data_IF_511363767208
#
_entry.id   IF_511363767208
#
_cell.length_a   1.000
_cell.length_b   1.000
_cell.length_c   1.000
_cell.angle_alpha   90.00
_cell.angle_beta   90.00
_cell.angle_gamma   90.00
#
_symmetry.space_group_name_H-M   'P 1'
#
loop_
_entity.id
_entity.type
_entity.pdbx_description
1 polymer ?
#
# COMPACT_ATOMS: atom_id res chain seq x y z
N UNK A 1 13.98 15.35 65.59
CA UNK A 1 12.16 15.03 65.24
C UNK A 1 11.90 13.21 65.22
N UNK A 2 10.88 13.59 66.18
CA UNK A 2 10.57 11.94 66.30
C UNK A 2 9.57 11.75 65.15
N UNK A 3 9.82 9.97 64.80
CA UNK A 3 9.31 9.28 63.58
C UNK A 3 8.04 9.90 63.20
N UNK A 4 7.28 10.39 64.50
CA UNK A 4 5.65 10.94 64.17
C UNK A 4 5.90 12.24 63.69
N UNK A 5 6.17 13.09 64.09
CA UNK A 5 7.13 14.13 63.23
C UNK A 5 7.23 14.56 62.16
N UNK A 6 8.34 13.80 61.69
CA UNK A 6 8.59 13.16 60.18
C UNK A 6 7.68 12.92 59.39
N UNK A 7 6.75 11.81 59.98
CA UNK A 7 5.46 11.15 59.55
C UNK A 7 4.21 12.38 59.21
N UNK A 8 3.62 12.89 60.32
CA UNK A 8 3.17 13.89 60.01
C UNK A 8 3.48 15.52 58.78
N UNK A 9 5.18 15.54 59.00
CA UNK A 9 5.53 16.83 57.88
C UNK A 9 5.41 16.10 56.78
N UNK A 10 5.45 14.72 56.38
CA UNK A 10 5.49 13.92 55.00
C UNK A 10 4.43 14.45 54.13
N UNK A 11 3.32 13.68 55.44
CA UNK A 11 1.46 13.74 54.87
C UNK A 11 1.59 15.20 54.61
N UNK A 12 2.60 16.47 55.35
CA UNK A 12 1.30 17.90 55.21
C UNK A 12 2.23 18.44 53.62
N UNK A 13 3.36 17.54 53.70
CA UNK A 13 3.89 18.16 52.61
C UNK A 13 3.42 17.45 51.08
N UNK A 14 3.05 16.55 50.87
CA UNK A 14 2.12 15.34 49.91
C UNK A 14 1.12 16.03 49.91
N UNK A 15 -0.07 16.72 50.73
CA UNK A 15 -1.43 17.53 50.70
C UNK A 15 -1.05 18.75 50.04
N UNK A 16 0.01 19.38 50.73
CA UNK A 16 0.34 20.89 49.90
C UNK A 16 1.06 20.96 48.52
N UNK A 17 1.70 19.15 47.62
CA UNK A 17 2.18 19.14 46.70
C UNK A 17 0.91 19.07 45.61
N UNK A 18 0.21 18.31 46.49
CA UNK A 18 -0.85 17.64 45.61
C UNK A 18 -2.39 19.28 45.39
N UNK A 19 -2.41 20.35 46.31
CA UNK A 19 -3.02 21.22 46.66
C UNK A 19 -2.16 21.98 45.66
N UNK A 20 -0.44 22.23 45.29
CA UNK A 20 0.16 23.09 44.71
C UNK A 20 -0.75 22.54 42.92
N UNK A 21 -0.43 21.08 42.77
CA UNK A 21 -0.78 20.91 41.43
C UNK A 21 -2.05 21.16 40.61
N UNK A 22 -2.93 20.78 41.98
CA UNK A 22 -4.39 21.32 41.49
C UNK A 22 -4.83 22.59 41.66
N UNK A 23 -4.61 23.46 42.52
CA UNK A 23 -5.17 25.01 42.23
C UNK A 23 -4.22 25.85 41.28
N UNK A 24 -2.80 25.38 41.31
CA UNK A 24 -1.81 26.58 40.79
C UNK A 24 -1.40 26.02 39.35
N UNK A 25 -0.40 24.52 39.15
CA UNK A 25 -0.05 24.15 38.25
C UNK A 25 -1.37 23.44 37.03
N UNK A 26 -1.94 22.80 37.41
CA UNK A 26 -3.16 22.49 37.06
C UNK A 26 -3.83 23.25 35.49
N UNK A 27 -4.12 24.41 36.32
CA UNK A 27 -5.00 25.60 35.91
C UNK A 27 -4.21 26.63 34.79
N UNK A 28 -2.68 26.74 35.20
CA UNK A 28 -2.15 27.44 34.64
C UNK A 28 -1.69 26.93 33.40
N UNK A 29 -1.14 25.29 33.38
CA UNK A 29 -1.22 24.48 32.12
C UNK A 29 -2.61 24.87 31.45
N UNK A 30 -3.64 24.91 31.83
CA UNK A 30 -5.08 24.45 31.00
C UNK A 30 -4.81 25.79 30.39
N UNK A 31 -4.76 27.33 30.62
CA UNK A 31 -4.93 28.39 30.60
C UNK A 31 -3.81 28.60 29.56
N UNK A 32 -2.82 28.35 29.62
CA UNK A 32 -2.07 28.49 28.45
C UNK A 32 -2.28 27.85 27.23
N UNK A 33 -2.66 26.62 27.57
CA UNK A 33 -3.33 25.89 26.20
C UNK A 33 -4.73 26.43 25.81
N UNK A 34 -5.28 27.12 26.48
CA UNK A 34 -6.58 27.77 26.24
C UNK A 34 -6.04 28.82 25.36
N UNK A 35 -5.03 29.37 25.97
CA UNK A 35 -4.66 30.66 24.87
C UNK A 35 -4.30 30.34 23.94
N UNK A 36 -3.17 29.36 23.90
CA UNK A 36 -2.71 29.42 22.45
C UNK A 36 -3.26 28.20 21.72
N UNK A 37 -4.35 27.38 21.84
CA UNK A 37 -5.87 27.42 20.86
C UNK A 37 -6.56 28.14 20.57
N UNK A 38 -7.23 29.13 21.83
CA UNK A 38 -8.03 30.11 21.57
C UNK A 38 -6.92 31.29 19.94
N UNK A 39 -5.96 31.73 20.13
CA UNK A 39 -5.16 32.16 19.47
C UNK A 39 -5.30 31.26 17.91
N UNK A 40 -5.07 30.45 18.02
CA UNK A 40 -4.78 29.29 16.75
C UNK A 40 -6.84 29.04 15.99
N UNK A 41 -7.50 29.21 17.06
CA UNK A 41 -8.83 29.04 16.53
C UNK A 41 -8.84 30.59 16.06
N UNK A 42 -8.65 31.87 16.72
CA UNK A 42 -8.94 33.10 16.13
C UNK A 42 -8.13 33.36 14.83
N UNK A 43 -6.94 32.73 14.50
CA UNK A 43 -6.32 32.95 13.50
C UNK A 43 -6.36 31.89 12.12
N UNK A 44 -7.61 31.12 12.23
CA UNK A 44 -8.50 30.14 11.49
C UNK A 44 -9.05 30.80 10.57
N UNK A 45 -9.07 30.33 9.54
CA UNK A 45 -9.27 30.37 7.82
C UNK A 45 -11.01 30.07 8.30
N UNK A 46 -11.89 30.55 8.78
CA UNK A 46 -13.66 30.19 8.95
C UNK A 46 -14.07 31.74 8.49
N UNK A 47 -13.95 32.63 7.68
CA UNK A 47 -15.04 33.53 7.29
C UNK A 47 -14.19 33.85 5.82
N UNK A 48 -15.22 34.40 4.96
CA UNK A 48 -14.15 34.84 3.32
C UNK A 48 -13.54 36.10 3.67
N UNK A 49 -13.64 36.64 4.74
CA UNK A 49 -13.04 38.04 4.88
C UNK A 49 -11.10 37.74 5.18
N UNK A 50 -11.26 36.32 5.88
CA UNK A 50 -9.65 35.52 6.25
C UNK A 50 -9.01 35.62 4.86
N UNK A 51 -9.30 35.14 3.61
CA UNK A 51 -8.88 35.25 2.39
C UNK A 51 -8.89 36.15 1.61
N UNK A 52 -8.00 37.43 1.73
CA UNK A 52 -8.27 38.37 1.69
C UNK A 52 -6.87 38.26 0.20
N UNK A 53 -6.21 40.10 -0.21
CA UNK A 53 -5.55 40.25 -1.28
C UNK A 53 -4.13 39.23 -0.81
N UNK A 54 -3.81 39.10 0.09
CA UNK A 54 -2.65 38.36 0.70
C UNK A 54 -2.69 36.65 0.57
N UNK A 55 -3.50 36.17 1.23
CA UNK A 55 -3.92 35.31 0.41
C UNK A 55 -4.14 34.51 -0.82
N UNK A 56 -4.56 35.68 -1.70
CA UNK A 56 -5.10 35.51 -2.83
C UNK A 56 -3.87 35.89 -4.00
N UNK A 57 -2.49 36.39 -3.67
CA UNK A 57 -1.46 36.84 -4.12
C UNK A 57 -0.62 36.87 -3.53
N UNK A 58 0.52 35.53 -3.56
CA UNK A 58 1.61 35.17 -2.86
C UNK A 58 3.12 35.18 -4.04
N UNK A 59 3.80 35.79 -3.72
CA UNK A 59 5.01 35.91 -4.48
C UNK A 59 6.11 35.05 -3.60
N UNK A 60 6.84 34.27 -4.07
CA UNK A 60 7.97 33.25 -3.42
C UNK A 60 9.21 32.85 -4.43
N UNK A 61 10.05 33.01 -4.16
CA UNK A 61 11.48 32.71 -4.55
C UNK A 61 11.53 30.71 -4.11
N UNK A 62 12.01 30.50 -5.53
CA UNK A 62 12.17 29.60 -5.55
C UNK A 62 13.16 28.43 -6.62
N UNK A 63 14.18 27.90 -6.20
CA UNK A 63 15.46 27.20 -6.33
C UNK A 63 15.67 25.93 -6.97
N UNK A 64 15.81 26.10 -8.31
CA UNK A 64 15.57 24.68 -9.11
C UNK A 64 16.89 24.06 -9.41
N UNK A 65 17.86 23.11 -8.94
CA UNK A 65 18.69 22.32 -9.46
C UNK A 65 18.83 21.07 -10.53
N UNK A 66 19.32 20.87 -11.43
CA UNK A 66 19.55 19.47 -12.45
C UNK A 66 20.49 19.06 -12.44
N UNK A 67 20.83 17.70 -12.82
CA UNK A 67 21.98 16.94 -12.76
C UNK A 67 22.34 16.69 -14.28
N UNK A 68 22.61 17.48 -14.44
CA UNK A 68 23.52 17.17 -16.56
C UNK A 68 24.39 16.10 -16.25
N UNK A 69 24.28 14.99 -17.42
CA UNK A 69 24.81 13.76 -18.31
C UNK A 69 25.73 14.63 -18.93
N UNK A 70 27.13 14.03 -18.31
CA UNK A 70 28.80 14.57 -18.84
C UNK A 70 28.77 13.40 -19.43
N UNK A 71 28.38 11.98 -19.62
CA UNK A 71 29.40 10.93 -19.90
C UNK A 71 28.37 10.24 -21.33
N UNK A 72 27.51 11.06 -21.82
CA UNK A 72 26.33 10.42 -22.77
C UNK A 72 26.73 9.11 -23.92
N UNK A 73 27.89 10.00 -24.90
CA UNK A 73 28.90 9.10 -25.54
C UNK A 73 28.90 7.84 -25.21
N UNK A 74 28.82 7.78 -23.96
CA UNK A 74 29.54 5.98 -23.46
C UNK A 74 28.60 4.91 -22.74
N UNK A 75 26.86 6.47 -22.67
CA UNK A 75 25.81 5.38 -22.51
C UNK A 75 25.16 4.60 -23.20
N UNK A 76 25.28 3.19 -23.42
CA UNK A 76 24.11 1.97 -23.80
C UNK A 76 22.81 1.89 -23.15
N UNK A 77 21.80 1.48 -24.31
CA UNK A 77 20.46 1.52 -23.64
C UNK A 77 20.79 0.18 -22.55
N UNK A 78 21.80 -0.59 -22.37
CA UNK A 78 21.62 -1.40 -21.13
C UNK A 78 22.56 -0.61 -19.67
N UNK A 79 22.95 0.14 -20.23
CA UNK A 79 24.33 1.09 -19.09
C UNK A 79 24.30 2.71 -18.58
N UNK A 80 22.77 2.94 -18.24
CA UNK A 80 22.49 3.65 -17.68
C UNK A 80 22.77 4.14 -15.97
N UNK A 81 23.24 3.15 -16.13
CA UNK A 81 23.56 2.31 -14.26
C UNK A 81 25.00 3.47 -13.91
N UNK A 82 25.84 3.62 -15.48
CA UNK A 82 27.43 4.68 -14.96
C UNK A 82 27.13 5.62 -15.88
N UNK A 83 25.92 6.42 -15.53
CA UNK A 83 25.93 7.92 -15.93
C UNK A 83 26.44 9.05 -14.91
N UNK A 84 27.68 9.77 -15.24
CA UNK A 84 28.03 10.45 -14.63
C UNK A 84 27.77 12.07 -14.68
N UNK A 85 27.21 12.44 -13.44
CA UNK A 85 26.26 13.77 -13.19
C UNK A 85 26.96 14.84 -12.45
N UNK A 86 26.55 15.90 -13.14
CA UNK A 86 27.19 17.47 -12.86
C UNK A 86 25.61 17.89 -12.02
N UNK A 87 26.07 19.06 -10.82
CA UNK A 87 25.16 19.27 -10.50
C UNK A 87 25.08 20.73 -10.78
N UNK A 88 23.88 21.12 -11.86
CA UNK A 88 23.92 22.28 -12.54
C UNK A 88 22.39 23.09 -11.38
N UNK A 89 23.01 24.53 -11.30
CA UNK A 89 21.89 25.64 -10.43
C UNK A 89 23.03 26.15 -10.18
N UNK A 90 22.24 27.51 -8.99
CA UNK A 90 20.96 27.34 -9.18
C UNK A 90 20.13 28.42 -10.11
N UNK A 91 19.07 28.20 -10.15
CA UNK A 91 17.93 28.44 -11.31
C UNK A 91 16.69 28.96 -10.60
N UNK A 92 17.21 30.15 -10.42
CA UNK A 92 16.18 31.35 -9.28
C UNK A 92 14.98 31.97 -9.55
N UNK A 93 13.70 31.31 -9.27
CA UNK A 93 12.53 31.83 -9.84
C UNK A 93 11.76 32.50 -8.79
N UNK A 94 11.53 33.43 -9.31
CA UNK A 94 9.99 34.33 -8.63
C UNK A 94 8.51 33.47 -8.98
N UNK A 95 8.04 33.24 -8.03
CA UNK A 95 6.62 31.90 -7.96
C UNK A 95 5.65 33.08 -7.43
N UNK A 96 4.58 33.21 -8.49
CA UNK A 96 3.43 34.07 -8.04
C UNK A 96 2.60 33.27 -8.05
N UNK A 97 1.90 32.88 -6.73
CA UNK A 97 0.90 31.88 -6.74
C UNK A 97 -0.42 33.34 -7.22
N UNK A 98 -1.01 32.77 -8.06
CA UNK A 98 -2.51 33.52 -7.66
C UNK A 98 -3.60 32.38 -7.41
N UNK A 99 -4.50 32.87 -6.45
CA UNK A 99 -5.82 31.99 -5.38
C UNK A 99 -6.89 33.07 -5.55
N UNK A 100 -7.84 32.02 -6.22
CA UNK A 100 -9.16 32.69 -6.01
C UNK A 100 -10.03 31.65 -5.18
N UNK A 101 -10.87 32.12 -4.28
CA UNK A 101 -11.60 31.85 -3.25
C UNK A 101 -13.03 31.15 -4.67
N UNK A 102 -13.46 29.89 -4.12
CA UNK A 102 -14.54 29.83 -5.26
C UNK A 102 -16.10 29.28 -4.09
N UNK A 103 -15.44 28.33 -3.22
CA UNK A 103 -16.69 28.66 -2.17
C UNK A 103 -16.12 28.30 -0.37
N UNK A 104 -16.44 28.53 0.28
CA UNK A 104 -16.54 28.34 1.70
C UNK A 104 -17.79 27.47 2.18
N UNK A 105 -17.50 26.32 2.80
CA UNK A 105 -18.59 25.48 3.24
C UNK A 105 -18.27 25.59 5.13
N UNK A 106 -18.37 26.83 5.62
CA UNK A 106 -18.43 26.44 7.15
C UNK A 106 -19.08 25.65 8.45
N UNK A 107 -19.72 24.61 7.79
CA UNK A 107 -20.74 23.61 8.17
C UNK A 107 -19.68 22.62 8.40
N UNK A 108 -19.08 22.21 6.61
CA UNK A 108 -18.28 21.06 7.29
C UNK A 108 -16.84 21.49 7.30
N UNK A 109 -16.28 22.55 7.53
CA UNK A 109 -14.95 23.51 7.30
C UNK A 109 -14.31 22.95 6.41
N UNK A 110 -15.00 23.71 5.26
CA UNK A 110 -13.93 23.33 3.61
C UNK A 110 -14.00 24.54 3.08
N UNK A 111 -12.57 24.53 2.27
CA UNK A 111 -12.38 25.71 1.49
C UNK A 111 -12.12 25.31 0.16
N UNK A 112 -12.83 25.98 -1.06
CA UNK A 112 -12.20 25.16 -2.72
C UNK A 112 -11.95 26.69 -3.42
N UNK A 113 -11.17 26.50 -3.89
CA UNK A 113 -10.05 27.53 -4.48
C UNK A 113 -9.53 26.71 -5.67
N UNK A 114 -9.10 27.90 -6.93
CA UNK A 114 -8.58 27.50 -7.97
C UNK A 114 -7.55 28.17 -7.87
N UNK A 115 -5.95 27.72 -8.10
CA UNK A 115 -4.65 28.18 -8.13
C UNK A 115 -3.74 27.95 -9.06
N UNK A 116 -3.24 29.30 -9.74
CA UNK A 116 -2.56 29.05 -10.83
C UNK A 116 -0.68 29.42 -10.59
N UNK A 117 0.28 28.97 -10.81
CA UNK A 117 1.34 29.29 -10.12
C UNK A 117 2.12 30.44 -11.89
N UNK A 118 2.43 31.37 -11.47
CA UNK A 118 3.69 32.33 -13.11
C UNK A 118 4.94 32.59 -12.20
N UNK A 119 5.92 31.48 -13.37
CA UNK A 119 7.07 31.38 -13.20
C UNK A 119 8.08 32.42 -13.31
N UNK A 120 8.90 33.61 -12.68
CA UNK A 120 9.53 34.83 -13.71
C UNK A 120 10.89 33.95 -13.32
N UNK A 121 11.97 33.84 -14.24
CA UNK A 121 13.06 33.54 -13.42
C UNK A 121 13.98 34.85 -13.44
N UNK A 122 14.51 35.08 -12.16
CA UNK A 122 15.33 36.07 -11.59
C UNK A 122 16.85 36.14 -11.74
N UNK A 123 16.98 36.49 -13.10
CA UNK A 123 18.67 37.31 -13.11
C UNK A 123 19.60 37.47 -11.65
N UNK A 124 19.28 38.06 -11.09
CA UNK A 124 19.81 38.94 -10.18
C UNK A 124 19.69 38.50 -8.93
N UNK A 125 18.90 37.19 -8.77
CA UNK A 125 18.82 36.59 -7.27
C UNK A 125 20.21 35.36 -7.27
N UNK A 126 19.92 35.52 -6.13
CA UNK A 126 21.29 34.18 -4.92
C UNK A 126 20.61 33.57 -4.66
N UNK A 127 21.06 32.19 -4.37
CA UNK A 127 20.81 31.19 -3.20
C UNK A 127 21.89 30.84 -2.52
N UNK A 128 21.88 30.51 -1.40
CA UNK A 128 22.20 30.54 -0.40
C UNK A 128 22.93 29.09 -0.01
N UNK A 129 24.04 28.28 -0.24
CA UNK A 129 23.87 26.95 0.47
C UNK A 129 24.02 26.41 1.78
N UNK A 130 24.04 25.31 2.06
CA UNK A 130 24.02 25.15 3.64
C UNK A 130 26.00 25.30 3.81
N UNK A 131 26.44 25.70 3.19
CA UNK A 131 27.86 26.21 3.95
C UNK A 131 28.03 27.85 4.37
N UNK A 132 26.95 28.42 3.76
CA UNK A 132 26.32 29.96 3.94
C UNK A 132 27.31 30.66 2.78
N UNK A 133 27.57 30.29 1.65
CA UNK A 133 28.18 30.38 0.23
C UNK A 133 26.57 31.05 -0.34
N UNK A 134 26.81 31.80 -0.88
CA UNK A 134 25.89 32.78 -2.31
C UNK A 134 26.19 31.90 -3.74
N UNK A 135 25.49 31.39 -4.35
CA UNK A 135 25.64 31.48 -5.72
C UNK A 135 24.25 31.96 -6.64
N UNK A 136 24.77 32.66 -7.55
CA UNK A 136 24.08 33.61 -8.54
C UNK A 136 23.26 32.94 -9.30
N UNK A 137 21.85 32.99 -9.65
CA UNK A 137 21.22 32.34 -10.74
C UNK A 137 21.89 32.07 -11.95
N UNK A 138 21.86 30.53 -12.39
CA UNK A 138 21.96 30.49 -13.71
C UNK A 138 21.35 30.71 -14.52
N UNK A 139 21.46 31.40 -16.41
CA UNK A 139 20.97 31.83 -16.85
C UNK A 139 19.86 30.78 -17.55
N UNK A 140 18.25 30.97 -17.84
CA UNK A 140 17.47 30.29 -18.37
C UNK A 140 17.64 29.30 -19.82
N UNK A 141 18.58 29.98 -20.48
CA UNK A 141 19.18 29.67 -21.55
C UNK A 141 20.51 28.72 -21.72
N UNK A 142 20.52 28.41 -19.94
CA UNK A 142 21.67 27.28 -19.71
C UNK A 142 21.53 25.91 -20.80
N UNK A 143 22.45 25.30 -21.48
CA UNK A 143 22.32 23.89 -21.80
C UNK A 143 22.58 22.40 -20.95
N UNK A 144 21.29 21.80 -20.76
CA UNK A 144 21.57 20.98 -20.14
C UNK A 144 21.02 19.69 -20.86
N UNK A 145 21.82 18.44 -20.20
CA UNK A 145 22.14 17.43 -20.98
C UNK A 145 20.85 16.20 -19.87
N UNK A 146 20.29 15.25 -20.59
CA UNK A 146 19.14 14.57 -19.62
C UNK A 146 18.50 13.72 -20.28
N UNK A 147 18.18 12.44 -19.94
CA UNK A 147 17.52 11.71 -20.30
C UNK A 147 15.84 12.41 -21.09
N UNK A 148 15.60 11.89 -22.07
CA UNK A 148 14.77 12.25 -23.41
C UNK A 148 13.15 11.72 -22.57
N UNK A 149 12.51 12.35 -21.30
CA UNK A 149 11.00 12.12 -20.77
C UNK A 149 9.92 11.69 -21.74
N UNK A 150 10.01 12.65 -22.83
CA UNK A 150 8.94 11.96 -24.03
C UNK A 150 9.42 10.97 -24.44
N UNK A 151 10.52 10.36 -25.06
CA UNK A 151 10.15 9.46 -25.47
C UNK A 151 10.88 8.16 -24.77
N UNK A 152 10.60 8.41 -23.19
CA UNK A 152 11.02 6.89 -22.53
C UNK A 152 9.60 6.22 -21.84
N UNK A 153 9.03 7.75 -21.76
CA UNK A 153 7.52 7.26 -21.10
C UNK A 153 6.38 6.99 -22.52
N UNK A 154 6.43 7.20 -23.81
CA UNK A 154 6.55 6.38 -25.12
C UNK A 154 6.73 5.01 -25.09
N UNK A 155 8.02 4.57 -24.42
CA UNK A 155 8.53 3.68 -24.85
C UNK A 155 7.79 2.26 -23.98
N UNK A 156 7.77 3.19 -22.57
CA UNK A 156 7.03 2.53 -21.15
C UNK A 156 5.39 2.38 -21.75
N UNK A 157 4.59 2.95 -22.55
CA UNK A 157 3.39 3.18 -22.94
C UNK A 157 3.25 2.06 -23.94
N UNK A 158 3.98 1.84 -24.92
CA UNK A 158 4.36 0.67 -26.16
C UNK A 158 4.67 -0.35 -24.90
N UNK A 159 5.22 -0.68 -24.00
CA UNK A 159 5.48 -1.95 -23.51
C UNK A 159 4.49 -2.47 -23.01
N UNK A 160 2.85 -1.25 -22.75
CA UNK A 160 2.05 -1.86 -21.95
C UNK A 160 1.16 -2.54 -23.11
N UNK A 161 1.90 -2.78 -24.51
CA UNK A 161 0.93 -2.96 -25.07
C UNK A 161 1.17 -4.63 -25.48
N UNK A 162 2.60 -5.01 -25.18
CA UNK A 162 3.65 -5.46 -25.30
C UNK A 162 2.86 -6.56 -23.99
N UNK A 163 2.65 -6.31 -22.74
CA UNK A 163 2.27 -6.87 -21.50
C UNK A 163 0.56 -7.63 -21.71
N UNK A 164 -0.29 -7.22 -22.69
CA UNK A 164 -1.34 -7.88 -23.32
C UNK A 164 -0.80 -9.58 -24.13
N UNK A 165 -0.06 -8.93 -24.82
CA UNK A 165 0.29 -10.82 -25.41
C UNK A 165 0.93 -11.64 -24.60
N UNK A 166 1.75 -11.24 -23.25
CA UNK A 166 2.43 -12.32 -22.35
C UNK A 166 0.88 -12.83 -21.40
N UNK A 167 -0.06 -11.59 -21.19
CA UNK A 167 -0.99 -12.32 -20.37
C UNK A 167 -2.22 -13.52 -20.77
N UNK A 168 -2.12 -13.14 -22.34
CA UNK A 168 -2.71 -14.03 -23.30
C UNK A 168 -2.02 -15.43 -23.25
N UNK A 169 -1.15 -15.49 -23.39
CA UNK A 169 -0.09 -16.93 -23.29
C UNK A 169 -0.71 -17.31 -22.35
N UNK A 170 0.00 -16.72 -21.23
CA UNK A 170 -0.18 -17.44 -19.36
C UNK A 170 -1.91 -17.79 -19.15
N UNK A 171 -2.49 -16.71 -19.72
CA UNK A 171 -4.10 -17.55 -19.45
C UNK A 171 -4.34 -18.64 -20.58
N UNK A 172 -3.97 -18.76 -21.68
CA UNK A 172 -4.26 -20.08 -22.49
C UNK A 172 -3.13 -21.33 -21.93
N UNK A 173 -1.94 -21.50 -21.71
CA UNK A 173 -1.33 -22.13 -20.82
C UNK A 173 -2.11 -22.57 -19.18
N UNK A 174 -2.46 -21.76 -18.34
CA UNK A 174 -2.99 -22.31 -17.41
C UNK A 174 -4.37 -23.17 -17.52
N UNK A 175 -5.41 -22.38 -18.67
CA UNK A 175 -6.25 -23.51 -19.36
C UNK A 175 -6.59 -24.36 -19.55
N UNK A 176 -5.33 -24.69 -20.60
CA UNK A 176 -5.04 -26.33 -21.16
C UNK A 176 -4.13 -27.00 -20.10
N UNK A 177 -3.59 -26.78 -19.16
CA UNK A 177 -3.04 -27.49 -18.32
C UNK A 177 -4.03 -27.56 -17.26
N UNK A 178 -5.27 -27.25 -16.55
CA UNK A 178 -6.31 -27.06 -16.10
C UNK A 178 -7.36 -28.04 -17.08
N UNK A 179 -7.77 -28.05 -18.32
CA UNK A 179 -8.11 -28.64 -19.02
C UNK A 179 -7.59 -30.35 -19.33
N UNK A 180 -5.87 -30.44 -19.21
CA UNK A 180 -5.02 -31.59 -19.23
C UNK A 180 -5.17 -32.08 -17.80
N UNK A 181 -5.54 -31.68 -16.54
CA UNK A 181 -5.32 -32.32 -15.29
C UNK A 181 -6.93 -33.03 -15.07
N UNK A 182 -8.13 -31.70 -15.82
CA UNK A 182 -9.73 -32.50 -15.33
C UNK A 182 -9.71 -33.86 -16.63
N UNK A 183 -8.77 -34.11 -17.50
CA UNK A 183 -9.09 -35.26 -17.98
C UNK A 183 -8.08 -36.08 -18.14
N UNK A 184 -6.96 -36.14 -17.24
CA UNK A 184 -6.65 -37.45 -16.72
C UNK A 184 -6.79 -37.22 -15.18
N UNK A 185 -7.23 -36.56 -14.42
CA UNK A 185 -7.85 -36.81 -13.17
C UNK A 185 -9.10 -37.01 -12.51
N UNK A 186 -10.19 -35.94 -13.37
CA UNK A 186 -11.26 -35.90 -12.46
C UNK A 186 -12.01 -36.91 -13.58
N UNK A 187 -11.48 -37.34 -14.85
CA UNK A 187 -13.02 -37.68 -15.70
C UNK A 187 -13.01 -39.35 -15.23
N UNK A 188 -11.54 -39.91 -14.54
CA UNK A 188 -11.15 -41.61 -14.56
C UNK A 188 -11.57 -41.16 -12.61
N UNK A 189 -11.37 -40.54 -11.88
CA UNK A 189 -12.02 -40.63 -10.63
C UNK A 189 -13.82 -40.70 -10.46
N UNK A 190 -14.34 -39.81 -11.42
CA UNK A 190 -15.25 -40.43 -11.47
C UNK A 190 -16.31 -41.45 -12.17
N UNK A 191 -15.40 -41.83 -13.16
CA UNK A 191 -15.95 -43.17 -13.37
C UNK A 191 -15.36 -44.42 -12.38
N UNK A 192 -14.24 -44.23 -11.47
CA UNK A 192 -13.92 -45.70 -10.81
C UNK A 192 -15.27 -45.41 -9.48
N UNK A 193 -14.90 -44.06 -9.37
CA UNK A 193 -16.45 -43.24 -8.22
C UNK A 193 -17.29 -44.40 -8.60
N UNK A 194 -18.41 -44.11 -9.75
CA UNK A 194 -19.55 -44.66 -10.19
C UNK A 194 -19.30 -46.23 -10.67
N UNK A 195 -18.11 -47.02 -10.86
CA UNK A 195 -17.80 -48.30 -10.61
C UNK A 195 -17.76 -48.80 -9.39
N UNK A 196 -17.88 -48.15 -8.11
CA UNK A 196 -17.53 -48.67 -7.05
C UNK A 196 -18.79 -48.35 -6.32
N UNK A 197 -19.67 -47.38 -6.88
CA UNK A 197 -21.30 -47.29 -6.45
C UNK A 197 -21.63 -48.58 -6.90
N UNK A 198 -22.03 -48.65 -7.90
CA UNK A 198 -22.95 -49.91 -8.79
C UNK A 198 -22.22 -51.33 -8.26
N UNK A 199 -21.00 -51.46 -8.04
CA UNK A 199 -20.62 -52.49 -7.21
C UNK A 199 -21.61 -52.60 -5.45
N UNK A 200 -21.48 -51.97 -4.84
CA UNK A 200 -21.79 -51.68 -3.68
C UNK A 200 -23.34 -51.71 -4.02
N UNK A 201 -24.27 -51.16 -4.65
CA UNK A 201 -25.13 -51.35 -4.99
C UNK A 201 -25.58 -52.64 -5.66
N UNK A 202 -24.90 -53.53 -6.13
CA UNK A 202 -24.82 -54.76 -6.75
C UNK A 202 -24.88 -56.07 -5.44
N UNK A 203 -24.19 -55.91 -4.32
CA UNK A 203 -23.54 -56.49 -3.27
C UNK A 203 -25.11 -55.70 -2.41
N UNK A 204 -25.37 -55.20 -2.10
CA UNK A 204 -26.81 -54.61 -1.36
C UNK A 204 -27.63 -55.80 -1.81
N UNK A 205 -28.06 -55.84 -3.41
CA UNK A 205 -29.42 -56.41 -3.75
C UNK A 205 -29.26 -58.01 -3.64
N UNK A 206 -27.97 -58.38 -3.45
CA UNK A 206 -27.96 -59.55 -3.53
C UNK A 206 -27.83 -59.90 -1.50
N UNK A 207 -27.49 -58.99 -0.80
CA UNK A 207 -27.70 -59.37 0.60
C UNK A 207 -29.13 -59.17 0.92
N UNK A 208 -30.07 -58.73 -0.10
CA UNK A 208 -31.39 -57.83 0.17
C UNK A 208 -32.24 -59.51 -0.23
N UNK A 209 -31.68 -59.97 -1.48
CA UNK A 209 -32.24 -61.28 -2.05
C UNK A 209 -31.64 -62.43 -0.78
N UNK A 210 -30.65 -62.98 -0.04
CA UNK A 210 -30.21 -63.78 0.85
C UNK A 210 -31.01 -63.02 2.31
N UNK A 211 -32.10 -62.39 2.28
CA UNK A 211 -33.37 -61.93 3.20
C UNK A 211 -32.67 -60.53 4.38
N UNK A 212 -31.71 -60.22 4.37
CA UNK A 212 -31.40 -59.02 4.78
C UNK A 212 -32.81 -57.78 4.36
N UNK A 213 -32.83 -57.16 5.61
CA UNK A 213 -33.69 -55.78 5.14
C UNK A 213 -32.92 -54.97 4.63
N UNK A 214 -33.33 -54.21 3.83
CA UNK A 214 -32.82 -52.85 3.13
C UNK A 214 -31.58 -52.01 3.51
N UNK A 215 -32.24 -51.53 4.24
CA UNK A 215 -31.24 -50.73 5.30
C UNK A 215 -30.01 -51.55 6.09
N UNK A 216 -30.36 -52.53 6.78
CA UNK A 216 -28.94 -53.72 7.13
C UNK A 216 -28.10 -53.81 5.47
N UNK A 217 -28.95 -54.33 4.64
CA UNK A 217 -28.09 -54.67 3.58
C UNK A 217 -26.94 -53.15 2.58
N UNK A 218 -27.83 -52.11 2.78
CA UNK A 218 -27.38 -50.92 2.45
C UNK A 218 -25.93 -50.82 2.82
N UNK A 219 -26.30 -50.60 4.90
CA UNK A 219 -25.36 -50.59 5.80
C UNK A 219 -23.92 -51.50 5.65
N UNK A 220 -24.50 -52.82 5.19
CA UNK A 220 -23.00 -53.68 5.23
C UNK A 220 -22.40 -53.61 3.73
N UNK A 221 -23.15 -53.71 2.55
CA UNK A 221 -22.64 -53.78 1.08
C UNK A 221 -21.14 -53.38 1.09
N UNK A 222 -21.30 -51.77 1.60
CA UNK A 222 -19.46 -51.18 1.02
C UNK A 222 -18.43 -51.63 1.98
N UNK A 223 -18.53 -52.45 3.21
CA UNK A 223 -18.11 -53.35 4.12
C UNK A 223 -17.28 -54.74 2.68
N UNK A 224 -18.18 -55.56 2.45
CA UNK A 224 -18.28 -56.56 1.85
C UNK A 224 -17.48 -56.52 0.88
N UNK A 225 -18.02 -55.23 0.10
CA UNK A 225 -17.38 -54.77 -1.53
C UNK A 225 -16.04 -54.86 -1.26
N UNK A 226 -15.25 -54.06 0.02
CA UNK A 226 -14.01 -53.84 0.03
C UNK A 226 -13.10 -55.35 0.61
N UNK A 227 -14.02 -55.84 1.21
CA UNK A 227 -13.71 -57.26 1.85
C UNK A 227 -13.28 -58.44 0.72
N UNK A 228 -14.03 -58.37 -0.33
CA UNK A 228 -13.98 -59.06 -1.69
C UNK A 228 -12.59 -58.46 -2.30
N UNK A 229 -12.79 -57.48 -2.64
CA UNK A 229 -12.00 -56.71 -2.99
C UNK A 229 -10.04 -57.19 -2.76
N UNK A 230 -10.17 -57.09 -1.56
CA UNK A 230 -8.89 -57.53 -0.24
C UNK A 230 -8.17 -58.86 -0.45
N UNK A 231 -9.41 -59.91 -0.37
CA UNK A 231 -9.08 -61.35 -0.61
C UNK A 231 -8.67 -61.64 -2.16
N UNK A 232 -9.67 -60.40 -3.14
CA UNK A 232 -9.24 -61.00 -4.48
C UNK A 232 -7.85 -60.41 -4.86
N UNK A 233 -7.13 -59.51 -4.30
CA UNK A 233 -6.12 -59.23 -4.24
C UNK A 233 -4.77 -59.51 -3.83
N UNK A 234 -5.38 -60.61 -2.41
CA UNK A 234 -4.37 -61.51 -1.61
C UNK A 234 -4.25 -62.77 -2.82
N UNK A 235 -5.04 -63.31 -2.85
CA UNK A 235 -5.51 -64.70 -3.65
C UNK A 235 -4.62 -64.10 -5.48
N UNK A 236 -4.97 -62.67 -5.89
CA UNK A 236 -3.91 -62.44 -7.08
C UNK A 236 -2.16 -62.38 -6.21
N UNK A 237 -1.82 -61.73 -5.47
CA UNK A 237 -0.84 -61.91 -4.93
C UNK A 237 -0.04 -62.57 -4.22
N UNK A 238 -0.48 -64.50 -4.17
CA UNK A 238 0.00 -65.24 -3.55
C UNK A 238 0.08 -65.95 -2.56
N UNK A 239 -1.70 -65.20 -1.65
CA UNK A 239 -1.95 -65.79 -0.43
C UNK A 239 -1.16 -65.81 0.44
N UNK A 240 -0.88 -64.49 0.98
CA UNK A 240 0.06 -64.06 2.59
C UNK A 240 -1.13 -63.52 3.23
N UNK A 241 -1.92 -64.26 3.86
CA UNK A 241 -2.78 -63.60 4.74
C UNK A 241 -1.99 -63.09 5.60
N UNK A 242 -2.52 -62.35 6.39
CA UNK A 242 -2.04 -62.30 8.51
C UNK A 242 -2.37 -63.15 9.25
N UNK A 243 -2.00 -63.54 9.96
CA UNK A 243 -2.35 -63.98 11.72
C UNK A 243 -3.10 -63.44 12.03
#
# INVERSE_FOLDING_TARGET
MDDRQKATAIALAGLVLIGMNFMALAPFVAGQVEAGVGDTIAAGYDSEEDYDDEWSVSTSERSYFGYSITNVDELTENSAVNAEFEKMGPFVYEVTTHRTLLGLDTEAGTVTYSEYDVFEWCENCTWTDDEGNEHASLPGSTEFTNMNILYNTQRLAGIATGIIYGEIFAKAGFANEMMANDLQNKAPSMWAADEISASIDGVAAQLEAAGYDAATAAAMAPVMVMDGAYDSWNASAGGAGPM
#
